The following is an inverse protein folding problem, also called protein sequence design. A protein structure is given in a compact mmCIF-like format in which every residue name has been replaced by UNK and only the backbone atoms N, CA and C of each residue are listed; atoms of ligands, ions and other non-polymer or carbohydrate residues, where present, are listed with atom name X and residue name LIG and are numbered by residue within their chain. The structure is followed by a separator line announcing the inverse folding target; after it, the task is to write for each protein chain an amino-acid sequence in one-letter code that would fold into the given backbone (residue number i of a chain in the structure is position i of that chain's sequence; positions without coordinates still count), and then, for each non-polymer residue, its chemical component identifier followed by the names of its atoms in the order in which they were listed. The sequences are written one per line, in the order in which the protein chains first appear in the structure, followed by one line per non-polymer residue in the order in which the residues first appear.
data_IF_232088024901
#
_entry.id   IF_232088024901
#
_cell.length_a   1.000
_cell.length_b   1.000
_cell.length_c   1.000
_cell.angle_alpha   90.00
_cell.angle_beta   90.00
_cell.angle_gamma   90.00
#
_symmetry.space_group_name_H-M   'P 1'
#
loop_
_entity.id
_entity.type
_entity.pdbx_description
1 polymer ?
#
# COMPACT_ATOMS: atom_id res chain seq x y z
N UNK A 1 1.04 7.55 18.06
CA UNK A 1 1.75 6.66 17.21
C UNK A 1 3.09 7.47 17.35
N UNK A 2 3.40 7.77 16.41
CA UNK A 2 4.56 8.59 16.47
C UNK A 2 5.27 8.96 17.72
N UNK A 3 5.00 9.68 18.76
CA UNK A 3 5.17 10.59 19.56
C UNK A 3 5.30 9.25 20.98
N UNK A 4 4.64 8.22 20.65
CA UNK A 4 4.37 6.92 21.71
C UNK A 4 5.20 6.15 21.35
N UNK A 5 5.78 5.67 20.44
CA UNK A 5 6.30 4.45 19.67
C UNK A 5 5.51 3.64 19.64
N UNK A 6 4.14 3.50 19.91
CA UNK A 6 3.19 2.24 19.92
C UNK A 6 2.27 2.43 18.15
N UNK A 7 3.40 1.23 17.66
CA UNK A 7 2.86 0.81 16.62
C UNK A 7 1.96 -0.43 16.84
N UNK A 8 1.03 -0.40 17.79
CA UNK A 8 0.27 -2.09 17.98
C UNK A 8 -0.67 -1.64 16.97
N UNK A 9 -1.34 -3.02 16.68
CA UNK A 9 -2.17 -3.27 15.73
C UNK A 9 -3.24 -2.87 16.58
N UNK A 10 -3.58 -2.92 17.97
CA UNK A 10 -4.80 -2.33 18.53
C UNK A 10 -4.76 -0.69 18.42
N UNK A 11 -3.74 -0.45 18.97
CA UNK A 11 -4.00 1.56 18.03
C UNK A 11 -4.38 1.58 16.82
N UNK A 12 -3.71 0.75 15.79
CA UNK A 12 -3.86 1.10 14.43
C UNK A 12 -5.42 1.01 14.23
N UNK A 13 -6.23 -0.02 14.85
CA UNK A 13 -7.72 -0.18 14.92
C UNK A 13 -8.58 0.52 15.41
N UNK A 14 -8.10 1.10 16.84
CA UNK A 14 -8.60 2.33 17.02
C UNK A 14 -8.55 3.67 16.47
N UNK A 15 -7.22 4.09 15.90
CA UNK A 15 -7.58 5.13 15.51
C UNK A 15 -7.70 5.47 13.80
N UNK A 16 -8.47 4.13 13.38
CA UNK A 16 -8.92 3.66 12.13
C UNK A 16 -8.03 4.29 11.11
N UNK A 17 -6.57 3.93 11.05
CA UNK A 17 -5.64 4.68 10.17
C UNK A 17 -5.54 3.51 9.03
N UNK A 18 -5.62 4.01 8.18
CA UNK A 18 -5.88 3.13 6.97
C UNK A 18 -4.29 3.55 5.72
N UNK A 19 -4.13 2.51 4.65
CA UNK A 19 -3.22 3.14 3.94
C UNK A 19 -3.86 5.01 2.88
N UNK A 20 -4.71 4.97 2.91
CA UNK A 20 -5.49 6.34 2.21
C UNK A 20 -5.03 8.05 3.41
N UNK A 21 -5.26 7.12 4.50
CA UNK A 21 -4.96 8.66 5.59
C UNK A 21 -3.31 8.55 6.15
N UNK A 22 -2.49 7.56 5.31
CA UNK A 22 -1.31 7.87 6.27
C UNK A 22 -0.38 9.00 5.34
N UNK A 23 -0.52 9.19 4.35
CA UNK A 23 -0.14 10.59 3.72
C UNK A 23 -1.00 11.72 3.08
N UNK A 24 -0.84 12.53 2.94
CA UNK A 24 -1.36 13.64 2.59
C UNK A 24 -0.70 14.23 1.45
N UNK A 25 -1.38 14.74 0.36
CA UNK A 25 -0.57 15.56 -0.62
C UNK A 25 -0.69 16.45 -0.36
N UNK A 26 0.60 17.26 -0.58
CA UNK A 26 0.54 19.28 -0.10
C UNK A 26 0.73 19.46 -1.82
N UNK A 27 -0.32 20.33 -2.34
CA UNK A 27 -0.36 20.85 -3.31
C UNK A 27 1.10 21.66 -3.71
N UNK A 28 1.82 21.50 -4.31
CA UNK A 28 2.86 22.77 -4.98
C UNK A 28 2.35 23.86 -5.56
N UNK A 29 3.17 24.99 -4.93
CA UNK A 29 2.35 26.35 -5.83
C UNK A 29 3.12 27.14 -5.79
N UNK A 30 3.80 26.74 -7.18
CA UNK A 30 5.01 27.86 -7.66
C UNK A 30 4.73 29.43 -7.81
N UNK A 31 5.51 30.39 -6.94
CA UNK A 31 5.10 31.71 -7.19
C UNK A 31 6.37 32.29 -7.47
N UNK A 32 6.44 33.22 -9.13
CA UNK A 32 7.63 33.64 -9.07
C UNK A 32 7.67 35.25 -9.03
N UNK A 33 8.73 35.91 -8.75
CA UNK A 33 8.96 37.53 -8.62
C UNK A 33 8.52 37.94 -10.16
N UNK A 34 8.16 39.11 -9.95
CA UNK A 34 8.63 39.82 -11.81
C UNK A 34 9.48 39.90 -12.28
N UNK A 35 10.72 40.18 -11.66
CA UNK A 35 12.09 39.63 -11.73
C UNK A 35 12.57 38.91 -12.41
N UNK A 36 12.36 37.51 -11.81
CA UNK A 36 12.10 36.15 -12.40
C UNK A 36 11.64 36.05 -13.77
N UNK A 37 10.39 36.30 -13.61
CA UNK A 37 9.37 36.14 -14.78
C UNK A 37 9.98 37.14 -16.45
N UNK A 38 10.69 38.52 -16.13
CA UNK A 38 11.55 39.09 -17.49
C UNK A 38 12.47 38.20 -17.40
N UNK A 39 13.44 37.61 -16.60
CA UNK A 39 14.68 36.70 -16.83
C UNK A 39 14.25 35.44 -17.36
N UNK A 40 13.13 35.00 -17.03
CA UNK A 40 12.79 33.53 -17.92
C UNK A 40 12.20 34.29 -19.05
N UNK A 41 11.85 35.21 -19.46
CA UNK A 41 11.56 35.37 -20.72
C UNK A 41 12.69 35.90 -21.79
N UNK A 42 13.71 36.50 -21.03
CA UNK A 42 15.47 36.49 -22.03
C UNK A 42 15.61 35.36 -22.29
N UNK A 43 15.28 34.28 -20.61
CA UNK A 43 15.87 32.84 -21.10
C UNK A 43 14.88 32.05 -22.30
N UNK A 44 14.03 32.10 -22.23
CA UNK A 44 13.57 31.72 -23.15
C UNK A 44 13.64 31.58 -24.58
N UNK A 45 14.26 33.19 -24.87
CA UNK A 45 14.71 33.79 -26.64
C UNK A 45 15.59 33.11 -26.88
N UNK A 46 16.91 32.47 -25.68
CA UNK A 46 17.75 31.84 -26.01
C UNK A 46 17.83 30.64 -25.92
N UNK A 47 16.50 29.73 -25.91
CA UNK A 47 16.94 28.17 -25.65
C UNK A 47 16.34 27.78 -27.20
N UNK A 48 17.24 26.75 -28.30
CA UNK A 48 16.19 26.51 -29.33
C UNK A 48 15.02 26.05 -29.05
N UNK A 49 14.61 26.13 -30.06
CA UNK A 49 13.04 25.84 -29.86
C UNK A 49 12.24 23.64 -29.91
N UNK A 50 14.02 23.36 -30.10
CA UNK A 50 13.52 21.58 -30.13
C UNK A 50 13.40 21.35 -28.91
N UNK A 51 14.05 21.66 -27.99
CA UNK A 51 14.35 21.26 -26.98
C UNK A 51 12.84 21.02 -25.89
N UNK A 52 12.03 21.69 -26.56
CA UNK A 52 10.40 21.14 -25.55
C UNK A 52 10.00 20.17 -26.25
N UNK A 53 10.47 19.09 -27.58
CA UNK A 53 9.54 18.50 -28.21
C UNK A 53 9.34 17.07 -27.72
N UNK A 54 10.29 16.59 -26.62
CA UNK A 54 10.39 15.75 -25.33
C UNK A 54 9.67 15.45 -25.25
N UNK A 55 8.66 15.92 -24.83
CA UNK A 55 7.59 16.01 -24.15
C UNK A 55 6.31 14.83 -25.24
N UNK A 56 6.52 15.17 -26.30
CA UNK A 56 5.79 14.28 -27.64
C UNK A 56 6.57 12.83 -28.25
N UNK A 57 7.54 12.74 -27.46
CA UNK A 57 8.69 11.10 -27.69
C UNK A 57 7.40 10.05 -26.82
N UNK A 58 6.99 9.00 -28.28
CA UNK A 58 6.55 7.77 -28.21
C UNK A 58 6.89 6.82 -27.57
N UNK A 59 9.02 7.33 -27.42
CA UNK A 59 9.66 5.79 -27.24
C UNK A 59 9.83 5.81 -25.62
N UNK A 60 8.58 5.71 -24.78
CA UNK A 60 8.64 5.90 -23.05
C UNK A 60 8.33 4.11 -22.44
N UNK A 61 8.65 3.15 -23.63
CA UNK A 61 8.40 1.65 -23.20
C UNK A 61 9.24 1.23 -21.99
N UNK A 62 10.68 1.60 -22.37
CA UNK A 62 11.55 1.33 -20.94
C UNK A 62 10.80 2.17 -19.52
N UNK A 63 10.42 3.25 -19.36
CA UNK A 63 10.20 3.80 -18.46
C UNK A 63 8.77 2.75 -17.69
N UNK A 64 7.43 2.92 -18.95
CA UNK A 64 6.63 1.67 -18.03
C UNK A 64 6.58 0.49 -17.75
N UNK A 65 7.77 -0.31 -18.85
CA UNK A 65 8.50 -1.75 -17.93
C UNK A 65 8.84 -1.51 -16.66
N UNK A 66 10.07 -0.24 -16.19
CA UNK A 66 10.52 0.37 -15.18
C UNK A 66 9.23 0.47 -13.96
N UNK A 67 8.63 0.77 -14.11
CA UNK A 67 7.58 1.34 -13.04
C UNK A 67 6.42 -0.07 -12.43
N UNK A 68 6.28 -0.71 -14.26
CA UNK A 68 5.77 -1.96 -13.96
C UNK A 68 6.44 -3.34 -13.11
N UNK A 69 7.65 -3.25 -13.13
CA UNK A 69 9.13 -4.32 -12.37
C UNK A 69 8.86 -3.92 -10.50
N UNK A 70 8.58 -2.63 -10.53
CA UNK A 70 8.99 -1.91 -9.09
C UNK A 70 7.64 -2.02 -8.77
N UNK A 71 6.18 -2.01 -9.55
CA UNK A 71 5.13 -2.61 -8.98
C UNK A 71 4.73 -3.91 -8.35
N UNK A 72 5.69 -5.15 -9.35
CA UNK A 72 5.47 -6.30 -8.98
C UNK A 72 6.50 -6.78 -7.76
N UNK A 73 7.22 -6.16 -7.81
CA UNK A 73 8.26 -6.07 -6.61
C UNK A 73 7.41 -5.59 -5.35
N UNK A 74 6.81 -4.53 -4.78
CA UNK A 74 5.89 -3.98 -4.09
C UNK A 74 5.34 -5.21 -3.85
N UNK A 75 4.22 -5.59 -4.70
CA UNK A 75 2.84 -7.15 -4.82
C UNK A 75 3.76 -7.51 -3.86
N UNK A 76 4.69 -8.99 -4.55
CA UNK A 76 5.47 -9.50 -3.91
C UNK A 76 5.81 -9.65 -2.42
N UNK A 77 6.25 -8.30 -2.30
CA UNK A 77 6.59 -8.12 -0.62
C UNK A 77 5.32 -7.57 0.77
N UNK A 78 4.24 -7.00 -0.50
CA UNK A 78 2.98 -7.16 0.49
C UNK A 78 2.63 -8.73 0.60
N UNK A 79 2.69 -9.51 -0.39
CA UNK A 79 2.28 -11.19 -0.41
C UNK A 79 3.25 -11.99 0.75
N UNK A 80 4.39 -11.75 0.52
CA UNK A 80 5.11 -11.99 1.43
C UNK A 80 4.68 -12.04 3.25
N UNK A 81 3.92 -10.70 3.30
CA UNK A 81 3.80 -9.74 4.94
C UNK A 81 2.27 -10.94 4.94
N UNK A 82 1.44 -10.97 3.87
CA UNK A 82 0.28 -12.11 4.10
C UNK A 82 0.64 -13.23 4.34
N UNK A 83 1.33 -13.80 3.83
CA UNK A 83 1.59 -14.97 4.49
C UNK A 83 2.06 -15.35 5.48
N UNK A 84 2.82 -14.49 6.05
CA UNK A 84 3.37 -14.28 7.35
C UNK A 84 2.07 -13.94 8.28
N UNK A 85 1.24 -13.11 8.32
CA UNK A 85 -0.41 -12.34 8.68
C UNK A 85 -1.06 -13.98 9.15
N UNK A 86 -1.11 -14.90 7.71
CA UNK A 86 -1.70 -15.89 7.65
C UNK A 86 -1.33 -16.84 8.77
N UNK A 87 -0.43 -17.16 8.76
CA UNK A 87 0.14 -18.19 9.58
C UNK A 87 -0.11 -17.98 10.99
N UNK A 88 0.33 -16.70 11.68
CA UNK A 88 -0.07 -16.37 12.66
C UNK A 88 -1.77 -16.18 12.88
N UNK A 89 -2.75 -16.03 11.86
CA UNK A 89 -4.01 -16.19 12.03
C UNK A 89 -4.36 -18.18 12.30
N UNK A 90 -3.58 -18.80 11.83
CA UNK A 90 -3.32 -20.23 12.13
C UNK A 90 -3.63 -20.61 13.46
N UNK A 91 -2.19 -20.25 13.58
CA UNK A 91 -1.31 -20.10 15.19
C UNK A 91 -2.23 -19.92 16.69
N UNK A 92 -3.12 -18.47 16.06
CA UNK A 92 -4.09 -18.07 16.79
C UNK A 92 -5.41 -19.03 17.25
N UNK A 93 -5.68 -19.61 15.77
CA UNK A 93 -6.75 -20.26 15.76
C UNK A 93 -6.72 -21.59 16.50
N UNK A 94 -5.65 -22.37 16.44
CA UNK A 94 -5.47 -23.63 16.97
C UNK A 94 -5.21 -23.03 18.73
N UNK A 95 -4.98 -22.16 18.80
CA UNK A 95 -4.21 -21.85 20.32
C UNK A 95 -5.67 -21.74 20.95
N UNK A 96 -6.69 -20.54 19.92
CA UNK A 96 -8.01 -21.14 20.44
C UNK A 96 -8.59 -21.90 20.71
N UNK A 97 -8.73 -22.89 19.89
CA UNK A 97 -9.16 -24.47 20.15
C UNK A 97 -8.91 -24.98 20.92
N UNK A 98 -7.40 -25.08 20.81
CA UNK A 98 -6.54 -26.36 22.40
C UNK A 98 -7.36 -25.28 23.89
N UNK A 99 -7.72 -24.09 23.85
CA UNK A 99 -8.18 -23.24 25.15
C UNK A 99 -9.21 -23.90 25.17
N UNK A 100 -10.13 -23.71 24.31
CA UNK A 100 -11.64 -24.30 24.22
C UNK A 100 -11.62 -25.32 25.18
N UNK A 101 -10.88 -26.52 24.11
CA UNK A 101 -10.94 -28.19 24.43
C UNK A 101 -10.41 -28.50 26.07
N UNK A 102 -9.30 -27.32 26.80
CA UNK A 102 -8.95 -27.82 28.01
C UNK A 102 -10.20 -27.33 29.01
N UNK A 103 -10.65 -25.97 28.50
CA UNK A 103 -11.93 -25.52 29.22
C UNK A 103 -13.41 -26.67 29.44
N UNK A 104 -13.31 -26.85 28.24
CA UNK A 104 -14.52 -27.85 28.37
C UNK A 104 -13.86 -29.24 29.13
N UNK A 105 -12.83 -29.61 29.15
CA UNK A 105 -12.57 -30.75 29.62
C UNK A 105 -12.41 -30.62 31.38
N UNK A 106 -11.99 -29.85 32.10
CA UNK A 106 -12.32 -28.70 32.78
C UNK A 106 -13.76 -28.57 33.46
N UNK A 107 -14.37 -27.82 32.93
CA UNK A 107 -15.59 -28.11 33.02
C UNK A 107 -16.64 -29.10 33.32
N UNK A 108 -16.26 -30.11 32.68
CA UNK A 108 -16.87 -31.36 32.63
C UNK A 108 -16.13 -32.46 34.02
N UNK A 109 -14.89 -32.45 34.24
CA UNK A 109 -14.41 -32.41 35.62
C UNK A 109 -14.42 -32.13 37.05
N UNK A 110 -15.07 -30.58 36.87
CA UNK A 110 -15.64 -30.09 37.79
C UNK A 110 -17.03 -30.49 37.87
N UNK A 111 -17.36 -30.63 36.72
CA UNK A 111 -19.04 -30.77 37.12
C UNK A 111 -19.29 -32.79 37.59
N UNK A 112 -18.00 -33.20 37.44
CA UNK A 112 -17.95 -34.71 38.12
C UNK A 112 -17.79 -34.92 39.41
N UNK A 113 -16.81 -33.71 39.78
CA UNK A 113 -16.56 -33.70 41.05
C UNK A 113 -17.92 -33.02 42.09
N UNK A 114 -18.43 -32.41 41.41
CA UNK A 114 -19.55 -31.52 42.09
C UNK A 114 -21.11 -32.43 42.33
N UNK A 115 -20.80 -33.84 41.51
CA UNK A 115 -21.88 -34.66 41.97
C UNK A 115 -21.14 -35.92 42.79
N UNK A 116 -20.02 -35.55 43.61
CA UNK A 116 -19.42 -36.31 44.42
C UNK A 116 -19.28 -35.62 45.57
N UNK A 117 -19.83 -34.44 45.53
CA UNK A 117 -19.67 -33.02 46.65
C UNK A 117 -17.55 -33.20 47.46
N UNK A 118 -17.10 -33.23 46.28
CA UNK A 118 -15.23 -32.74 46.32
C UNK A 118 -15.11 -31.58 45.90
N UNK A 119 -14.11 -30.72 46.68
CA UNK A 119 -14.18 -29.23 45.77
C UNK A 119 -13.50 -29.35 44.94
N UNK A 120 -14.00 -28.14 44.00
CA UNK A 120 -13.74 -28.07 42.38
C UNK A 120 -12.29 -27.67 42.38
N UNK A 121 -11.58 -28.29 41.66
CA UNK A 121 -9.63 -28.22 41.09
C UNK A 121 -9.31 -26.41 40.98
N UNK A 122 -8.21 -26.06 41.51
CA UNK A 122 -7.90 -24.90 41.96
C UNK A 122 -7.94 -24.48 40.07
N UNK A 123 -8.10 -23.34 39.97
CA UNK A 123 -7.92 -22.23 38.98
C UNK A 123 -6.82 -22.09 38.63
N UNK A 124 -5.73 -22.84 38.10
CA UNK A 124 -4.81 -22.62 37.35
C UNK A 124 -5.36 -21.31 35.63
N UNK A 125 -4.65 -20.41 36.14
CA UNK A 125 -4.37 -19.15 35.41
C UNK A 125 -4.08 -19.76 34.00
N UNK A 126 -5.57 -19.94 33.39
CA UNK A 126 -4.82 -20.36 31.91
C UNK A 126 -4.44 -19.50 30.74
N UNK A 127 -4.00 -18.41 31.15
CA UNK A 127 -3.31 -17.17 30.17
C UNK A 127 -1.59 -17.36 30.59
N UNK A 128 -1.64 -18.37 31.32
CA UNK A 128 -0.21 -18.30 32.09
C UNK A 128 0.13 -19.93 31.31
N UNK A 129 -0.60 -20.80 31.30
CA UNK A 129 -0.70 -21.86 29.66
C UNK A 129 -0.77 -21.94 28.70
N UNK A 130 -1.49 -20.92 27.95
CA UNK A 130 -1.67 -20.38 26.70
C UNK A 130 -1.47 -18.66 26.65
N UNK A 131 0.20 -18.58 26.16
CA UNK A 131 0.49 -17.19 26.02
C UNK A 131 -0.07 -17.02 24.70
N UNK A 132 -0.63 -15.66 24.54
CA UNK A 132 -1.07 -14.92 23.22
C UNK A 132 0.38 -14.94 22.28
N UNK A 133 0.42 -15.40 20.88
CA UNK A 133 1.17 -15.49 19.80
C UNK A 133 1.32 -14.01 20.23
N UNK A 134 2.78 -13.44 19.50
CA UNK A 134 3.32 -11.97 19.08
C UNK A 134 2.41 -11.65 18.00
N UNK A 135 1.50 -10.29 17.89
CA UNK A 135 1.13 -9.78 16.75
C UNK A 135 2.49 -9.49 15.63
N UNK A 136 1.97 -9.82 14.15
CA UNK A 136 3.23 -9.37 13.49
C UNK A 136 2.64 -7.84 13.18
N UNK A 137 3.96 -7.23 13.00
CA UNK A 137 3.75 -5.50 12.48
C UNK A 137 2.80 -5.49 11.71
N UNK A 138 1.82 -3.91 11.75
CA UNK A 138 1.32 -3.92 10.48
C UNK A 138 1.91 -2.52 9.97
N UNK A 139 2.75 -1.84 10.18
CA UNK A 139 3.35 -0.86 9.72
C UNK A 139 3.41 -1.09 8.22
N UNK A 140 4.39 -1.97 8.42
CA UNK A 140 4.96 -2.17 6.88
C UNK A 140 4.17 -2.28 5.71
N UNK A 141 3.10 -3.65 5.98
CA UNK A 141 2.01 -4.17 5.03
C UNK A 141 1.86 -2.67 4.63
N UNK A 142 1.58 -2.13 5.54
CA UNK A 142 0.56 -0.34 5.49
C UNK A 142 1.16 0.41 4.63
N UNK A 143 2.37 0.34 4.97
CA UNK A 143 3.00 1.30 3.90
C UNK A 143 3.33 0.89 2.17
N UNK A 144 3.49 -0.37 2.15
CA UNK A 144 3.49 -0.84 1.11
C UNK A 144 2.33 -1.24 0.23
N UNK A 145 1.08 -1.43 0.87
CA UNK A 145 0.15 -1.27 0.59
C UNK A 145 -0.49 0.43 -0.40
N UNK A 146 0.28 1.21 0.59
CA UNK A 146 0.31 2.75 -0.22
C UNK A 146 1.35 2.98 -1.42
N UNK A 147 2.61 2.46 -1.27
CA UNK A 147 3.21 2.26 -2.26
C UNK A 147 3.03 1.86 -3.89
N UNK A 148 2.13 0.98 -3.93
CA UNK A 148 0.97 0.19 -4.55
C UNK A 148 0.14 0.44 -5.42
N UNK A 149 -0.71 2.08 -4.52
CA UNK A 149 -1.55 2.37 -4.96
C UNK A 149 -0.97 3.42 -5.45
N UNK A 150 0.34 4.32 -5.08
CA UNK A 150 1.09 5.50 -5.91
C UNK A 150 1.71 4.82 -6.85
N UNK A 151 1.75 3.69 -7.33
CA UNK A 151 2.33 3.30 -8.66
C UNK A 151 1.39 2.96 -9.62
N UNK A 152 0.24 2.58 -8.79
CA UNK A 152 -0.56 2.50 -10.13
C UNK A 152 -1.74 3.26 -10.33
N UNK A 153 -1.39 4.55 -9.74
CA UNK A 153 -1.29 5.51 -9.93
C UNK A 153 -0.73 6.34 -10.68
N UNK A 154 0.37 6.45 -10.65
CA UNK A 154 1.50 6.61 -11.91
C UNK A 154 1.49 6.06 -12.86
N UNK A 155 1.06 4.78 -12.98
CA UNK A 155 1.05 3.67 -14.10
C UNK A 155 -0.29 4.44 -15.31
N UNK A 156 -1.42 4.62 -14.21
CA UNK A 156 -2.22 5.32 -14.93
C UNK A 156 -2.31 6.34 -15.88
N UNK A 157 -1.69 7.42 -14.89
CA UNK A 157 -1.62 8.73 -16.08
C UNK A 157 -0.47 8.38 -16.48
N UNK A 158 1.11 7.75 -16.96
CA UNK A 158 1.23 7.64 -17.61
C UNK A 158 0.83 6.85 -18.59
N UNK A 159 -0.44 5.87 -18.71
CA UNK A 159 -0.70 5.45 -20.10
C UNK A 159 -1.81 6.65 -20.81
N UNK A 160 -2.52 7.43 -20.02
CA UNK A 160 -3.34 7.95 -20.31
C UNK A 160 -2.59 9.47 -21.20
N UNK A 161 -1.64 9.84 -20.49
CA UNK A 161 -0.24 10.54 -21.59
C UNK A 161 0.15 9.94 -22.80
N UNK A 162 0.37 8.67 -22.70
CA UNK A 162 0.82 7.65 -23.98
C UNK A 162 0.01 7.52 -24.62
N UNK A 163 -1.63 7.48 -24.77
CA UNK A 163 -2.75 7.00 -25.16
C UNK A 163 -2.56 8.83 -25.95
N UNK A 164 -3.01 9.57 -25.15
CA UNK A 164 -3.20 11.35 -25.61
C UNK A 164 -1.99 11.68 -26.84
N UNK A 165 -0.39 11.34 -26.15
CA UNK A 165 0.37 11.43 -27.81
C UNK A 165 0.46 10.47 -29.19
N UNK A 166 -0.49 9.35 -28.95
CA UNK A 166 -0.73 8.26 -29.53
C UNK A 166 -1.89 9.23 -30.68
N UNK A 167 -2.97 9.18 -30.43
CA UNK A 167 -3.90 9.95 -31.19
C UNK A 167 -3.92 11.51 -32.04
N UNK A 168 -2.82 12.22 -30.84
CA UNK A 168 -2.42 13.26 -31.37
C UNK A 168 -1.41 13.29 -32.72
N UNK A 169 -0.66 12.41 -32.90
CA UNK A 169 0.42 11.63 -33.79
C UNK A 169 -0.67 10.81 -35.17
N UNK A 170 -1.21 10.23 -34.63
CA UNK A 170 -2.11 9.78 -35.51
C UNK A 170 -2.90 10.61 -36.05
N UNK A 171 -3.44 11.29 -35.38
CA UNK A 171 -4.27 13.00 -36.21
C UNK A 171 -3.44 13.40 -37.43
N UNK A 172 -2.09 14.19 -36.83
CA UNK A 172 -1.03 14.40 -37.72
C UNK A 172 -0.84 13.34 -38.93
N UNK A 173 -0.77 12.39 -38.93
CA UNK A 173 -0.33 11.13 -39.79
C UNK A 173 -1.65 11.32 -41.03
N UNK A 174 -3.18 11.09 -40.31
CA UNK A 174 -4.01 10.94 -41.45
C UNK A 174 -4.26 12.42 -42.11
N UNK A 175 -3.75 13.55 -41.36
CA UNK A 175 -3.52 14.76 -42.30
C UNK A 175 -2.53 15.14 -42.93
N UNK A 176 -1.34 14.35 -43.32
CA UNK A 176 -0.71 14.25 -44.22
C UNK A 176 -1.00 13.33 -45.28
N UNK A 177 -1.73 12.09 -45.11
CA UNK A 177 -1.86 11.26 -46.24
C UNK A 177 -3.24 11.65 -46.94
N UNK A 178 -4.00 12.77 -46.36
CA UNK A 178 -5.13 13.74 -46.84
C UNK A 178 -4.45 14.60 -47.73
N UNK A 179 -3.37 15.19 -47.44
CA UNK A 179 -2.73 15.85 -48.69
C UNK A 179 -2.03 15.27 -49.45
N UNK A 180 -1.57 14.17 -49.70
CA UNK A 180 -0.90 13.49 -50.52
C UNK A 180 -1.65 12.58 -51.72
N UNK A 181 -2.99 12.86 -51.26
CA UNK A 181 -4.36 12.41 -52.45
C UNK A 181 -5.50 13.08 -53.13
N UNK A 182 -4.96 14.82 -53.12
CA UNK A 182 -4.73 15.70 -53.71
C UNK A 182 -4.52 16.34 -54.64
#
# INVERSE_FOLDING_TARGET
MYKENDYTPEALRNLKIGYESLFVEVPIVIRNSPLTNIMMSEISEMIPEEEGSKFLDLGTASVLEGQLRSLMERVDELNQEAIKFNRYQQLVVRQQQDKHRWLLKRAQENAARAVKDEPPLPDEDVNKLFKPHPVPPRLNPMIVAGQINTYSQHISQFCSQSLAKLYLTQALQNAKDGKQNN
#
